data_IF_551912342648
#
_entry.id   IF_551912342648
#
_cell.length_a   1.000
_cell.length_b   1.000
_cell.length_c   1.000
_cell.angle_alpha   90.00
_cell.angle_beta   90.00
_cell.angle_gamma   90.00
#
_symmetry.space_group_name_H-M   'P 1'
#
loop_
_entity.id
_entity.type
_entity.pdbx_description
1 polymer ?
#
# COMPACT_ATOMS: atom_id res chain seq x y z
N UNK A 1 8.68 -5.63 -6.52
CA UNK A 1 8.47 -3.92 -7.43
C UNK A 1 7.17 -3.61 -8.11
N UNK A 2 6.65 -2.52 -8.45
CA UNK A 2 5.64 -2.79 -9.67
C UNK A 2 5.65 -3.53 -10.95
N UNK A 3 6.60 -2.68 -11.60
CA UNK A 3 7.21 -3.64 -12.95
C UNK A 3 7.01 -4.92 -12.83
N UNK A 4 7.46 -5.89 -11.86
CA UNK A 4 7.30 -7.39 -12.04
C UNK A 4 5.88 -7.39 -11.97
N UNK A 5 4.82 -6.95 -10.68
CA UNK A 5 3.37 -7.20 -11.27
C UNK A 5 2.71 -7.02 -12.46
N UNK A 6 3.22 -5.59 -13.27
CA UNK A 6 3.11 -5.61 -14.49
C UNK A 6 3.69 -6.19 -15.45
N UNK A 7 4.63 -6.49 -15.70
CA UNK A 7 5.23 -7.88 -16.23
C UNK A 7 4.73 -9.00 -16.26
N UNK A 8 4.49 -9.48 -15.15
CA UNK A 8 3.69 -11.07 -14.53
C UNK A 8 2.02 -10.74 -15.57
N UNK A 9 1.74 -9.62 -15.26
CA UNK A 9 0.47 -9.60 -15.87
C UNK A 9 0.20 -9.24 -17.14
N UNK A 10 0.89 -9.00 -17.90
CA UNK A 10 1.31 -9.23 -19.14
C UNK A 10 1.34 -10.35 -19.97
N UNK A 11 2.28 -10.79 -19.11
CA UNK A 11 2.43 -12.63 -19.75
C UNK A 11 0.79 -13.62 -19.54
N UNK A 12 0.25 -13.10 -18.13
CA UNK A 12 -0.82 -14.25 -17.85
C UNK A 12 -2.06 -13.65 -18.55
N UNK A 13 -1.80 -12.20 -19.09
CA UNK A 13 -2.49 -12.15 -20.12
C UNK A 13 -2.48 -12.83 -21.27
N UNK A 14 -1.47 -12.63 -22.17
CA UNK A 14 -0.80 -13.36 -23.68
C UNK A 14 -0.92 -14.87 -23.40
N UNK A 15 -1.03 -15.24 -21.84
CA UNK A 15 -1.18 -17.03 -21.88
C UNK A 15 -2.65 -17.03 -21.74
N UNK A 16 -3.48 -16.18 -21.03
CA UNK A 16 -4.73 -16.70 -21.14
C UNK A 16 -5.45 -16.51 -22.34
N UNK A 17 -5.00 -15.27 -23.46
CA UNK A 17 -5.31 -15.44 -24.68
C UNK A 17 -4.84 -16.44 -25.62
N UNK A 18 -3.73 -16.83 -25.63
CA UNK A 18 -3.66 -18.05 -26.57
C UNK A 18 -4.06 -19.23 -25.80
N UNK A 19 -3.69 -19.55 -24.53
CA UNK A 19 -4.48 -20.83 -24.10
C UNK A 19 -6.38 -20.90 -24.82
N UNK A 20 -7.26 -19.57 -24.35
CA UNK A 20 -8.55 -19.56 -24.46
C UNK A 20 -8.85 -19.96 -26.45
N UNK A 21 -7.82 -19.18 -27.49
CA UNK A 21 -7.97 -19.59 -28.51
C UNK A 21 -7.42 -21.16 -28.95
N UNK A 22 -7.00 -21.78 -27.94
CA UNK A 22 -6.21 -23.54 -28.85
C UNK A 22 -7.51 -24.34 -28.22
N UNK A 23 -8.59 -24.03 -27.24
CA UNK A 23 -9.55 -24.78 -26.59
C UNK A 23 -10.35 -24.45 -27.61
N UNK A 24 -10.69 -23.34 -27.96
CA UNK A 24 -12.37 -22.41 -28.38
C UNK A 24 -12.40 -22.59 -29.65
N UNK A 25 -10.96 -21.94 -30.57
CA UNK A 25 -11.02 -21.77 -31.78
C UNK A 25 -11.89 -22.44 -33.14
N UNK A 26 -11.85 -23.66 -32.70
CA UNK A 26 -12.81 -24.40 -33.93
C UNK A 26 -14.17 -24.88 -33.49
N UNK A 27 -14.44 -24.28 -32.18
CA UNK A 27 -16.13 -24.58 -31.85
C UNK A 27 -16.87 -23.24 -32.20
N UNK A 28 -15.99 -22.09 -32.12
CA UNK A 28 -16.18 -20.90 -31.90
C UNK A 28 -15.39 -19.77 -32.61
N UNK A 29 -15.33 -19.70 -34.06
CA UNK A 29 -14.49 -19.56 -34.93
C UNK A 29 -14.92 -17.90 -35.16
N UNK A 30 -16.73 -17.71 -34.87
CA UNK A 30 -16.49 -16.50 -34.64
C UNK A 30 -16.19 -15.36 -33.32
N UNK A 31 -15.99 -16.35 -32.45
CA UNK A 31 -15.43 -15.43 -30.93
C UNK A 31 -14.28 -15.37 -30.68
N UNK A 32 -13.46 -16.61 -31.15
CA UNK A 32 -12.59 -16.89 -30.71
C UNK A 32 -11.32 -17.30 -32.15
N UNK A 33 -11.38 -16.84 -33.13
CA UNK A 33 -10.58 -17.77 -34.99
C UNK A 33 -10.01 -16.43 -35.34
N UNK A 34 -9.31 -15.82 -33.84
CA UNK A 34 -7.83 -14.88 -33.99
C UNK A 34 -7.68 -14.79 -32.50
N UNK A 35 -6.02 -14.25 -31.97
CA UNK A 35 -5.58 -13.99 -31.04
C UNK A 35 -5.76 -12.78 -30.80
N UNK A 36 -6.50 -11.72 -31.06
CA UNK A 36 -7.08 -10.48 -31.16
C UNK A 36 -8.49 -10.96 -30.14
N UNK A 37 -9.05 -11.51 -31.05
CA UNK A 37 -10.52 -11.78 -30.60
C UNK A 37 -10.31 -12.74 -29.10
N UNK A 38 -9.34 -13.52 -28.84
CA UNK A 38 -9.63 -14.23 -27.87
C UNK A 38 -8.91 -13.28 -26.77
N UNK A 39 -7.97 -12.61 -26.98
CA UNK A 39 -7.42 -11.18 -26.35
C UNK A 39 -8.32 -10.14 -25.20
N UNK A 40 -9.63 -9.95 -26.38
CA UNK A 40 -11.13 -9.06 -25.85
C UNK A 40 -11.19 -9.90 -24.63
N UNK A 41 -11.81 -11.39 -24.95
CA UNK A 41 -12.02 -12.02 -24.02
C UNK A 41 -11.46 -11.85 -22.43
N UNK A 42 -9.84 -12.10 -22.81
CA UNK A 42 -9.08 -12.22 -21.24
C UNK A 42 -8.93 -10.85 -20.49
N UNK A 43 -9.23 -10.07 -21.33
CA UNK A 43 -9.34 -8.65 -21.24
C UNK A 43 -10.28 -8.32 -20.02
N UNK A 44 -11.40 -8.84 -20.57
CA UNK A 44 -12.74 -8.61 -20.01
C UNK A 44 -12.73 -9.47 -18.62
N UNK A 45 -12.46 -10.79 -18.81
CA UNK A 45 -12.12 -11.64 -17.94
C UNK A 45 -11.13 -11.53 -16.65
N UNK A 46 -9.90 -11.04 -16.93
CA UNK A 46 -8.84 -11.11 -16.49
C UNK A 46 -9.04 -9.40 -15.19
N UNK A 47 -9.69 -8.35 -16.02
CA UNK A 47 -10.37 -7.32 -15.25
C UNK A 47 -11.68 -7.21 -14.44
N UNK A 48 -12.32 -8.38 -14.51
CA UNK A 48 -13.29 -8.86 -13.64
C UNK A 48 -14.23 -7.96 -14.39
N UNK A 49 -14.64 -7.44 -15.42
CA UNK A 49 -15.29 -6.84 -16.07
C UNK A 49 -16.84 -7.46 -16.55
N UNK A 50 -16.68 -8.96 -17.12
CA UNK A 50 -17.21 -9.94 -17.28
C UNK A 50 -18.62 -9.60 -18.01
N UNK A 51 -18.53 -9.37 -19.44
CA UNK A 51 -19.57 -8.81 -19.96
C UNK A 51 -20.55 -9.89 -20.51
N UNK A 52 -19.95 -10.95 -20.19
CA UNK A 52 -20.67 -12.40 -21.06
C UNK A 52 -20.80 -12.49 -21.87
N UNK A 53 -20.50 -11.49 -23.45
CA UNK A 53 -20.77 -11.43 -25.01
C UNK A 53 -19.92 -12.68 -25.58
N UNK A 54 -19.36 -13.11 -24.83
CA UNK A 54 -18.20 -14.61 -25.31
C UNK A 54 -17.70 -15.19 -24.06
N UNK A 55 -18.16 -16.50 -24.34
CA UNK A 55 -17.35 -17.26 -23.56
C UNK A 55 -17.19 -18.60 -23.41
N UNK A 56 -16.32 -19.33 -22.95
CA UNK A 56 -15.56 -20.64 -23.39
C UNK A 56 -16.82 -21.72 -23.42
N UNK A 57 -17.38 -22.67 -24.24
CA UNK A 57 -18.19 -23.44 -24.36
C UNK A 57 -17.51 -25.00 -24.07
N UNK A 58 -16.46 -25.10 -24.61
CA UNK A 58 -15.69 -26.84 -24.47
C UNK A 58 -15.36 -26.56 -23.18
N UNK A 59 -15.28 -28.00 -22.47
CA UNK A 59 -15.35 -28.83 -21.00
C UNK A 59 -13.66 -28.24 -20.78
N UNK A 60 -12.89 -28.36 -21.70
CA UNK A 60 -11.55 -27.73 -21.87
C UNK A 60 -11.12 -26.31 -21.51
N UNK A 61 -11.81 -25.33 -22.13
CA UNK A 61 -11.69 -24.11 -22.56
C UNK A 61 -12.92 -23.71 -20.67
N UNK A 62 -13.64 -24.51 -20.33
CA UNK A 62 -14.57 -23.94 -19.34
C UNK A 62 -13.43 -23.89 -17.66
N UNK A 63 -12.82 -25.09 -17.69
CA UNK A 63 -11.88 -25.93 -16.56
C UNK A 63 -10.06 -25.12 -16.91
N UNK A 64 -9.79 -25.02 -18.09
CA UNK A 64 -9.19 -23.34 -18.54
C UNK A 64 -9.04 -21.74 -17.37
N UNK A 65 -10.53 -21.51 -18.20
CA UNK A 65 -11.30 -19.91 -18.04
C UNK A 65 -11.53 -20.14 -16.37
N UNK A 66 -11.70 -21.27 -15.62
CA UNK A 66 -11.80 -21.12 -14.30
C UNK A 66 -10.44 -21.07 -13.63
N UNK A 67 -9.48 -21.66 -13.78
CA UNK A 67 -7.99 -21.37 -13.41
C UNK A 67 -7.50 -20.44 -13.67
N UNK A 68 -7.64 -19.42 -15.12
CA UNK A 68 -7.20 -17.91 -15.01
C UNK A 68 -7.80 -17.33 -14.57
N UNK A 69 -9.40 -17.22 -14.23
CA UNK A 69 -9.78 -16.14 -13.67
C UNK A 69 -9.19 -16.28 -12.01
N UNK A 70 -9.31 -17.14 -11.23
CA UNK A 70 -9.27 -17.32 -9.91
C UNK A 70 -7.47 -16.52 -9.97
N UNK A 71 -6.43 -16.88 -11.18
CA UNK A 71 -5.10 -16.51 -10.94
C UNK A 71 -5.24 -15.17 -11.43
N UNK A 72 -6.47 -14.64 -12.22
CA UNK A 72 -6.05 -13.28 -12.64
C UNK A 72 -6.84 -12.14 -11.89
N UNK A 73 -7.65 -12.51 -10.56
CA UNK A 73 -8.36 -11.95 -9.57
C UNK A 73 -7.32 -12.03 -8.40
N UNK A 74 -6.88 -12.76 -8.40
CA UNK A 74 -5.32 -12.68 -7.51
C UNK A 74 -4.29 -11.04 -8.16
N UNK A 75 -3.86 -11.48 -9.25
CA UNK A 75 -2.85 -10.43 -9.83
C UNK A 75 -3.32 -9.27 -9.98
N UNK A 76 -4.49 -8.97 -10.14
CA UNK A 76 -5.02 -7.25 -10.47
C UNK A 76 -4.86 -6.70 -9.36
N UNK A 77 -5.32 -7.63 -8.29
CA UNK A 77 -4.76 -6.89 -6.27
C UNK A 77 -3.28 -6.25 -6.63
N UNK A 78 -2.58 -6.71 -7.06
CA UNK A 78 -0.97 -6.70 -6.67
C UNK A 78 -0.51 -5.10 -7.31
N UNK A 79 -1.07 -4.39 -7.94
CA UNK A 79 -0.90 -3.05 -8.23
C UNK A 79 -1.31 -1.92 -7.36
N UNK A 80 -2.69 -2.63 -7.30
CA UNK A 80 -3.26 -1.76 -5.69
C UNK A 80 -3.12 -1.34 -4.39
N UNK A 81 -2.67 -3.15 -4.15
CA UNK A 81 -1.67 -3.02 -2.81
C UNK A 81 -0.17 -2.70 -2.88
N UNK A 82 0.58 -2.83 -3.80
CA UNK A 82 1.61 -1.90 -3.92
C UNK A 82 1.48 -0.28 -3.52
N UNK A 83 0.35 0.06 -4.86
CA UNK A 83 0.25 1.61 -4.16
C UNK A 83 0.28 1.66 -3.17
N UNK A 84 -0.93 1.15 -2.56
CA UNK A 84 -1.30 1.66 -1.37
C UNK A 84 -0.51 1.14 -0.07
N UNK A 85 0.86 0.49 -0.72
CA UNK A 85 2.03 0.15 0.59
C UNK A 85 2.60 1.35 0.65
N UNK A 86 2.97 2.11 -0.71
CA UNK A 86 3.86 3.22 -1.24
C UNK A 86 3.06 4.52 -0.54
N UNK A 87 1.81 4.43 -0.55
CA UNK A 87 1.18 5.59 0.45
C UNK A 87 1.14 5.52 1.82
N UNK A 88 0.71 4.57 2.62
CA UNK A 88 1.07 4.51 3.88
C UNK A 88 2.16 4.66 4.34
N UNK A 89 3.87 4.14 3.33
CA UNK A 89 5.25 4.61 4.01
C UNK A 89 5.24 6.26 4.13
N UNK A 90 5.00 6.72 2.33
CA UNK A 90 5.03 7.78 2.52
C UNK A 90 4.30 9.20 3.92
N UNK A 91 2.85 8.58 4.39
CA UNK A 91 2.25 8.91 5.30
C UNK A 91 2.95 8.43 6.69
N UNK A 92 4.09 7.60 6.80
CA UNK A 92 4.71 7.40 7.71
C UNK A 92 6.03 7.71 7.89
N UNK A 93 6.40 8.36 6.51
CA UNK A 93 7.37 8.87 6.72
C UNK A 93 7.76 10.55 6.99
N UNK A 94 6.49 11.26 6.76
CA UNK A 94 5.84 12.58 7.11
C UNK A 94 5.74 12.38 8.74
N UNK A 95 5.28 11.37 9.01
CA UNK A 95 4.82 11.36 10.55
C UNK A 95 5.93 11.14 11.67
N UNK A 96 7.18 10.53 11.01
CA UNK A 96 8.12 9.91 11.39
C UNK A 96 9.33 11.63 11.23
N UNK A 97 9.45 12.52 10.45
CA UNK A 97 9.56 13.57 10.21
C UNK A 97 9.38 14.31 11.47
N UNK A 98 7.80 14.63 11.34
CA UNK A 98 7.12 15.77 12.42
C UNK A 98 7.71 15.15 13.46
N UNK A 99 7.53 14.29 14.01
CA UNK A 99 8.00 13.31 15.82
C UNK A 99 9.27 13.64 15.69
N UNK A 100 10.39 13.25 14.87
CA UNK A 100 11.83 14.08 14.86
C UNK A 100 12.50 15.32 15.15
N UNK A 101 11.08 16.36 14.41
CA UNK A 101 11.13 17.65 14.70
C UNK A 101 10.97 17.66 16.07
N UNK A 102 9.74 17.21 16.56
CA UNK A 102 9.03 17.56 17.81
C UNK A 102 10.79 17.26 19.33
N UNK A 103 10.68 16.08 19.31
CA UNK A 103 11.98 15.55 19.88
C UNK A 103 13.14 16.01 19.80
N UNK A 104 13.74 16.90 18.94
CA UNK A 104 14.90 18.09 18.48
C UNK A 104 14.17 19.14 19.73
N UNK A 105 13.44 19.57 19.01
CA UNK A 105 12.88 20.85 20.28
C UNK A 105 12.79 21.13 21.67
N UNK A 106 12.37 19.86 22.15
CA UNK A 106 12.06 19.51 23.49
C UNK A 106 13.66 18.85 23.98
N UNK A 107 14.48 18.38 23.23
CA UNK A 107 16.06 17.77 23.21
C UNK A 107 16.95 19.46 24.06
N UNK A 108 16.60 20.24 23.27
CA UNK A 108 17.15 21.67 22.88
C UNK A 108 16.86 22.53 24.53
N UNK A 109 15.91 22.64 24.23
CA UNK A 109 15.21 23.41 25.37
C UNK A 109 14.64 23.56 26.70
N UNK A 110 14.21 22.23 26.84
CA UNK A 110 13.34 21.03 27.81
C UNK A 110 12.10 20.94 28.22
N UNK A 111 11.58 22.01 27.19
CA UNK A 111 9.83 22.28 26.96
C UNK A 111 9.71 22.96 25.65
N UNK A 112 8.70 22.87 25.11
CA UNK A 112 8.18 23.11 23.59
C UNK A 112 7.96 25.25 23.98
N UNK A 113 8.69 25.58 23.41
CA UNK A 113 8.12 27.02 23.71
C UNK A 113 6.78 27.45 22.63
N UNK A 114 6.04 29.39 23.23
CA UNK A 114 5.27 29.21 21.78
C UNK A 114 5.86 29.64 20.58
N UNK A 115 6.73 29.97 20.38
CA UNK A 115 7.26 30.05 19.04
C UNK A 115 7.34 28.53 18.38
N UNK A 116 8.03 27.25 18.82
CA UNK A 116 8.20 25.86 18.86
C UNK A 116 6.67 26.03 18.20
N UNK A 117 5.69 26.04 18.80
CA UNK A 117 4.43 25.81 18.65
C UNK A 117 3.66 26.25 17.36
N UNK A 118 4.24 27.69 17.03
CA UNK A 118 4.27 27.94 15.97
C UNK A 118 4.54 27.59 14.42
N UNK A 119 6.37 27.26 14.62
CA UNK A 119 7.05 26.34 13.49
C UNK A 119 6.45 24.84 13.37
N UNK A 120 6.44 24.30 14.74
CA UNK A 120 5.09 22.95 14.36
C UNK A 120 4.09 23.07 14.02
N UNK A 121 3.44 23.86 13.73
CA UNK A 121 2.16 24.16 13.09
C UNK A 121 2.35 24.26 11.61
N UNK A 122 3.43 25.16 11.51
CA UNK A 122 3.64 25.76 9.76
C UNK A 122 4.27 23.98 9.24
N UNK A 123 5.32 23.38 9.75
CA UNK A 123 5.74 22.40 9.29
C UNK A 123 5.24 21.26 8.78
N UNK A 124 3.90 21.06 9.92
CA UNK A 124 2.77 19.89 10.01
C UNK A 124 1.95 20.06 8.95
N UNK A 125 1.70 21.35 8.69
CA UNK A 125 0.88 21.77 7.28
C UNK A 125 1.37 21.30 6.07
N UNK A 126 3.05 21.76 6.08
CA UNK A 126 3.58 21.31 4.64
C UNK A 126 3.80 19.66 4.60
N UNK A 127 3.93 19.08 5.69
CA UNK A 127 3.81 17.93 5.41
C UNK A 127 2.45 17.10 5.46
N UNK A 128 1.52 18.07 5.58
CA UNK A 128 -0.25 17.67 4.94
C UNK A 128 -0.71 16.42 5.94
N UNK A 129 -0.31 17.09 7.36
CA UNK A 129 -0.30 16.64 8.83
C UNK A 129 -1.89 16.92 9.30
N UNK A 130 -2.68 16.18 9.88
CA UNK A 130 -3.70 16.83 10.60
C UNK A 130 -3.56 17.13 11.59
N UNK A 131 -4.14 18.47 12.17
CA UNK A 131 -4.07 19.18 13.34
C UNK A 131 -4.29 18.14 14.84
N UNK A 132 -4.99 16.99 14.42
CA UNK A 132 -4.90 16.26 15.45
C UNK A 132 -4.07 15.18 15.65
N UNK A 133 -3.47 14.71 14.55
CA UNK A 133 -2.56 13.52 14.53
C UNK A 133 -1.51 14.16 14.77
N UNK A 134 -1.52 15.65 14.75
CA UNK A 134 0.25 16.47 14.99
C UNK A 134 0.06 16.41 16.38
N UNK A 135 -0.70 16.46 17.46
CA UNK A 135 -1.57 17.34 18.34
C UNK A 135 -1.15 15.78 19.11
N UNK A 136 -1.43 14.65 18.73
CA UNK A 136 -0.95 13.29 18.98
C UNK A 136 0.18 13.06 19.53
N UNK A 137 1.06 13.27 18.19
CA UNK A 137 2.75 12.98 18.16
C UNK A 137 3.22 13.75 19.64
N UNK A 138 2.92 15.34 19.69
CA UNK A 138 3.37 16.24 20.00
C UNK A 138 3.09 15.41 21.49
N UNK A 139 1.96 15.39 22.30
CA UNK A 139 1.84 14.67 23.65
C UNK A 139 2.38 13.13 23.92
N UNK A 140 2.04 12.76 22.67
CA UNK A 140 3.46 11.05 23.07
C UNK A 140 5.03 11.69 22.94
N UNK A 141 5.29 12.63 22.18
CA UNK A 141 6.66 12.68 22.98
C UNK A 141 7.30 13.41 23.92
N UNK A 142 6.14 14.57 24.29
CA UNK A 142 6.27 15.25 25.62
C UNK A 142 5.87 14.08 26.59
N UNK A 143 5.27 13.05 26.65
CA UNK A 143 5.04 12.03 27.66
C UNK A 143 6.38 11.48 28.23
N UNK A 144 6.61 10.72 26.81
CA UNK A 144 8.19 10.18 26.91
C UNK A 144 9.26 10.80 27.21
N UNK A 145 9.10 12.15 27.22
CA UNK A 145 10.54 12.57 27.73
C UNK A 145 10.76 12.93 29.28
N UNK A 146 8.72 13.09 29.43
CA UNK A 146 8.57 13.35 31.00
C UNK A 146 8.96 11.95 31.94
N UNK A 147 8.36 11.13 31.03
CA UNK A 147 8.79 9.44 31.83
C UNK A 147 10.24 9.66 31.89
N UNK A 148 11.11 9.24 31.27
CA UNK A 148 12.39 9.61 30.91
C UNK A 148 13.19 10.35 31.93
N UNK A 149 12.99 11.95 32.33
CA UNK A 149 13.04 12.87 33.23
C UNK A 149 12.51 11.96 34.60
N UNK A 150 11.60 11.75 35.14
CA UNK A 150 11.24 11.01 36.20
C UNK A 150 12.08 9.69 36.68
N UNK A 151 12.24 8.79 35.49
CA UNK A 151 13.17 7.91 35.85
C UNK A 151 14.63 8.36 36.12
N UNK A 152 15.43 9.53 35.03
CA UNK A 152 16.46 9.66 36.03
C UNK A 152 16.23 10.25 37.27
N UNK A 153 15.59 11.02 37.43
CA UNK A 153 15.17 11.34 39.17
C UNK A 153 15.43 10.16 40.01
N UNK A 154 14.68 9.28 40.15
CA UNK A 154 13.98 7.90 40.63
C UNK A 154 15.59 7.16 40.71
N UNK A 155 16.37 7.45 39.61
CA UNK A 155 17.59 6.33 39.52
C UNK A 155 18.62 7.10 40.61
N UNK A 156 18.62 8.66 40.54
CA UNK A 156 20.21 9.45 41.06
C UNK A 156 19.33 9.12 42.83
N UNK A 157 18.39 9.31 43.09
CA UNK A 157 18.02 9.27 44.54
C UNK A 157 18.12 8.09 45.13
N UNK A 158 18.33 6.89 44.13
CA UNK A 158 18.59 5.71 45.01
C UNK A 158 20.39 5.69 44.97
N UNK A 159 21.13 6.08 43.81
CA UNK A 159 22.42 6.33 44.08
C UNK A 159 23.00 7.15 45.42
N UNK A 160 22.24 8.40 45.12
CA UNK A 160 22.64 8.88 46.34
C UNK A 160 22.08 8.23 47.76
N UNK A 161 21.48 7.25 48.20
CA UNK A 161 21.51 6.61 49.54
C UNK A 161 22.39 5.47 50.04
N UNK A 162 23.34 5.27 48.96
CA UNK A 162 24.04 3.70 48.60
C UNK A 162 25.70 4.15 49.13
N UNK A 163 26.22 5.78 48.96
CA UNK A 163 27.01 6.09 49.33
C UNK A 163 26.77 6.99 50.78
#
# INVERSE_FOLDING_TARGET
>A
SLMVAITLMFIIFIFASVGIYTFEHEVQPEAFGSIPHAMWWAIVTLTTVGYGDVTPVTVYGKIFATLITIVGVGLVSLPAGIIASGFTEQLRLRRERFQSEVEQLINEDGELTEQDMVDLNTDRKELGLNSDKAQLIISQVQNREQEQRKRKRTNNVQSGKQR
#
